data_IF_742271175568
#
_entry.id   IF_742271175568
#
_cell.length_a   1.000
_cell.length_b   1.000
_cell.length_c   1.000
_cell.angle_alpha   90.00
_cell.angle_beta   90.00
_cell.angle_gamma   90.00
#
_symmetry.space_group_name_H-M   'P 1'
#
loop_
_entity.id
_entity.type
_entity.pdbx_description
1 polymer ?
#
# COMPACT_ATOMS: atom_id res chain seq x y z
N UNK A 1 -19.28 -49.63 38.56
CA UNK A 1 -17.89 -49.38 38.38
C UNK A 1 -17.41 -49.87 36.75
N UNK A 2 -18.29 -49.24 35.67
CA UNK A 2 -18.08 -48.95 34.22
C UNK A 2 -18.50 -48.64 33.23
N UNK A 3 -17.66 -47.48 32.07
CA UNK A 3 -18.27 -46.66 31.66
C UNK A 3 -18.04 -44.87 32.39
N UNK A 4 -16.87 -44.63 32.92
CA UNK A 4 -16.61 -43.14 33.28
C UNK A 4 -14.96 -42.90 32.05
N UNK A 5 -14.65 -44.17 31.53
CA UNK A 5 -13.28 -44.10 30.48
C UNK A 5 -13.77 -43.06 29.32
N UNK A 6 -15.10 -42.93 28.50
CA UNK A 6 -15.24 -42.67 27.23
C UNK A 6 -15.47 -41.27 27.03
N UNK A 7 -15.74 -40.21 28.47
CA UNK A 7 -16.35 -39.11 28.39
C UNK A 7 -15.20 -38.36 28.74
N UNK A 8 -13.86 -38.56 29.46
CA UNK A 8 -12.96 -38.00 29.11
C UNK A 8 -12.24 -37.72 28.12
N UNK A 9 -12.00 -38.29 26.69
CA UNK A 9 -11.60 -38.29 25.81
C UNK A 9 -12.57 -36.97 24.82
N UNK A 10 -14.06 -36.99 24.99
CA UNK A 10 -14.63 -35.88 24.32
C UNK A 10 -14.26 -34.67 25.04
N UNK A 11 -13.86 -34.42 25.64
CA UNK A 11 -12.86 -32.92 26.62
C UNK A 11 -11.77 -32.66 26.04
N UNK A 12 -10.73 -33.15 25.20
CA UNK A 12 -9.78 -33.23 25.07
C UNK A 12 -10.00 -32.41 23.57
N UNK A 13 -10.76 -32.64 22.84
CA UNK A 13 -10.80 -32.00 21.72
C UNK A 13 -11.38 -30.30 22.29
N UNK A 14 -10.86 -29.89 22.91
CA UNK A 14 -11.08 -28.57 23.05
C UNK A 14 -9.96 -27.67 21.92
N UNK A 15 -10.73 -28.12 20.52
CA UNK A 15 -9.63 -27.57 19.54
C UNK A 15 -9.57 -26.09 20.23
N UNK A 16 -8.69 -25.32 20.49
CA UNK A 16 -8.01 -24.02 20.08
C UNK A 16 -7.81 -24.16 19.05
N UNK A 17 -9.40 -23.50 18.82
CA UNK A 17 -8.83 -22.28 17.31
C UNK A 17 -8.21 -21.70 17.73
N UNK A 18 -6.86 -22.13 16.81
CA UNK A 18 -6.11 -20.66 16.65
C UNK A 18 -6.58 -19.50 16.04
N UNK A 19 -7.14 -18.76 16.55
CA UNK A 19 -7.66 -17.69 15.34
C UNK A 19 -6.23 -17.30 15.02
N UNK A 20 -5.96 -17.63 13.66
CA UNK A 20 -4.91 -17.04 12.91
C UNK A 20 -5.38 -15.69 12.26
N UNK A 21 -4.79 -15.06 13.17
CA UNK A 21 -5.17 -13.73 13.19
C UNK A 21 -4.18 -13.41 11.76
N UNK A 22 -5.00 -12.85 10.70
CA UNK A 22 -4.00 -13.04 9.27
C UNK A 22 -3.89 -11.45 9.67
N UNK A 23 -2.52 -11.06 9.44
CA UNK A 23 -2.10 -9.86 9.52
C UNK A 23 -3.06 -8.60 8.52
N UNK A 24 -3.43 -8.04 9.04
CA UNK A 24 -3.86 -6.90 8.05
C UNK A 24 -2.83 -5.58 7.45
N UNK A 25 -2.71 -5.96 6.32
CA UNK A 25 -1.60 -5.03 5.88
C UNK A 25 -2.24 -3.59 5.72
N UNK A 26 -1.31 -2.55 5.88
CA UNK A 26 -2.13 -1.13 5.62
C UNK A 26 -1.26 -0.75 4.20
N UNK A 27 -1.89 0.12 3.33
CA UNK A 27 -1.35 0.67 2.49
C UNK A 27 -1.57 2.30 2.17
N UNK A 28 -0.66 3.15 2.34
CA UNK A 28 -1.11 4.79 2.89
C UNK A 28 -0.15 5.56 1.88
N UNK A 29 -0.92 6.51 1.51
CA UNK A 29 -0.27 7.45 0.92
C UNK A 29 -0.36 8.43 1.97
N UNK A 30 0.42 9.75 2.36
CA UNK A 30 0.90 10.81 2.55
C UNK A 30 0.13 12.12 2.48
N UNK A 31 -0.28 12.73 3.32
CA UNK A 31 -0.98 14.16 3.07
C UNK A 31 0.06 14.97 2.55
N UNK A 32 0.42 16.06 2.09
CA UNK A 32 1.39 17.08 2.07
C UNK A 32 0.83 18.51 2.05
N UNK A 33 1.26 19.36 2.59
CA UNK A 33 0.82 20.60 2.71
C UNK A 33 1.22 21.44 1.52
N UNK A 34 0.38 21.95 0.32
CA UNK A 34 1.46 22.66 -0.61
C UNK A 34 0.97 24.30 -0.57
N UNK A 35 1.64 24.93 -0.67
CA UNK A 35 1.14 26.67 -0.95
C UNK A 35 1.04 26.89 -2.23
N UNK A 36 -0.54 27.69 -2.76
CA UNK A 36 -1.62 27.74 -3.19
C UNK A 36 -0.69 28.17 -4.51
N UNK A 37 0.25 29.33 -4.21
CA UNK A 37 1.40 29.58 -4.76
C UNK A 37 2.74 29.37 -5.52
N UNK A 38 2.63 28.07 -4.97
CA UNK A 38 3.92 26.88 -5.69
C UNK A 38 3.72 26.13 -6.77
N UNK A 39 5.14 26.17 -7.33
CA UNK A 39 5.14 25.63 -8.59
C UNK A 39 5.92 24.55 -8.61
N UNK A 40 6.75 24.23 -7.20
CA UNK A 40 7.70 23.79 -7.19
C UNK A 40 7.08 21.89 -7.62
N UNK A 41 8.20 20.95 -7.54
CA UNK A 41 8.06 19.74 -7.54
C UNK A 41 7.82 18.86 -6.12
N UNK A 42 6.96 18.71 -5.56
CA UNK A 42 6.63 17.98 -4.08
C UNK A 42 6.77 16.68 -4.38
N UNK A 43 7.03 15.58 -3.17
CA UNK A 43 6.59 14.40 -3.38
C UNK A 43 5.66 13.41 -2.23
N UNK A 44 4.85 12.56 -3.06
CA UNK A 44 3.80 12.46 -2.08
C UNK A 44 3.99 10.83 -1.70
N UNK A 45 4.60 10.64 -0.36
CA UNK A 45 5.02 8.66 -0.08
C UNK A 45 3.94 8.06 -0.05
N UNK A 46 4.36 6.96 -0.64
CA UNK A 46 3.44 5.56 -0.78
C UNK A 46 4.22 4.88 0.61
N UNK A 47 3.15 4.32 1.68
CA UNK A 47 4.04 3.75 2.99
C UNK A 47 3.19 2.43 2.96
N UNK A 48 3.93 1.36 3.74
CA UNK A 48 3.47 0.26 4.03
C UNK A 48 3.43 0.21 5.88
N UNK A 49 1.95 -0.61 6.13
CA UNK A 49 2.39 -1.08 7.91
C UNK A 49 2.61 -2.24 7.45
N UNK A 50 2.33 -3.01 9.15
CA UNK A 50 2.27 -4.82 9.04
C UNK A 50 2.76 -5.69 8.12
N UNK A 51 3.83 -4.96 7.67
CA UNK A 51 4.46 -5.51 6.23
C UNK A 51 5.44 -6.51 6.81
N UNK A 52 4.49 -7.77 6.97
CA UNK A 52 6.02 -9.03 7.71
C UNK A 52 5.63 -10.13 6.63
N UNK A 53 6.65 -10.83 6.28
CA UNK A 53 6.21 -11.94 5.72
C UNK A 53 5.27 -11.84 3.98
N UNK A 54 5.85 -10.67 3.33
CA UNK A 54 4.90 -10.58 2.08
C UNK A 54 5.65 -10.76 1.12
N UNK A 55 4.81 -11.60 0.24
CA UNK A 55 5.28 -12.36 -0.69
C UNK A 55 5.09 -11.81 -2.13
N UNK A 56 3.78 -10.81 -2.43
CA UNK A 56 3.42 -9.83 -3.12
C UNK A 56 2.67 -8.63 -2.86
N UNK A 57 3.01 -7.74 -3.47
CA UNK A 57 1.52 -6.49 -3.57
C UNK A 57 1.28 -5.52 -5.11
N UNK A 58 0.38 -5.46 -4.86
CA UNK A 58 0.10 -4.38 -6.48
C UNK A 58 -1.27 -3.30 -6.27
N UNK A 59 -1.30 -2.42 -6.56
CA UNK A 59 -2.06 -1.53 -6.69
C UNK A 59 -2.40 -0.56 -7.91
N UNK A 60 -3.08 0.09 -7.87
CA UNK A 60 -3.28 1.31 -8.97
C UNK A 60 -3.57 2.71 -8.08
N UNK A 61 -2.38 3.67 -8.58
CA UNK A 61 -3.24 4.68 -7.66
C UNK A 61 -3.65 5.46 -8.47
N UNK A 62 -4.50 6.41 -8.08
CA UNK A 62 -5.37 7.56 -9.13
C UNK A 62 -5.25 8.99 -8.59
N UNK A 63 -4.76 9.60 -9.15
CA UNK A 63 -5.61 11.36 -8.75
C UNK A 63 -5.94 11.77 -9.70
N UNK A 64 -6.70 12.65 -9.45
CA UNK A 64 -7.00 14.11 -10.30
C UNK A 64 -5.89 15.04 -11.23
N UNK A 65 -6.09 14.74 -12.47
CA UNK A 65 -5.16 15.07 -13.43
C UNK A 65 -5.27 16.92 -13.92
N UNK A 66 -6.77 17.53 -13.55
CA UNK A 66 -7.11 18.89 -13.57
C UNK A 66 -6.33 19.62 -12.30
N UNK A 67 -5.84 19.05 -11.17
CA UNK A 67 -5.23 19.46 -10.61
C UNK A 67 -3.63 19.06 -10.19
N UNK A 68 -3.01 18.41 -10.27
CA UNK A 68 -2.02 17.50 -10.05
C UNK A 68 -1.76 17.18 -11.22
N UNK A 69 0.31 17.51 -11.82
CA UNK A 69 0.60 17.16 -13.02
C UNK A 69 1.62 15.95 -12.32
N UNK A 70 1.79 14.91 -13.01
CA UNK A 70 2.97 14.29 -12.68
C UNK A 70 3.71 14.24 -13.34
N UNK A 71 4.91 14.01 -12.37
CA UNK A 71 6.70 14.72 -12.74
C UNK A 71 7.50 13.33 -13.10
N UNK A 72 7.73 12.55 -11.98
CA UNK A 72 8.33 10.97 -11.72
C UNK A 72 7.99 10.54 -9.98
N UNK A 73 8.38 9.18 -10.65
CA UNK A 73 8.76 8.10 -9.21
C UNK A 73 10.32 8.07 -8.70
N UNK A 74 9.96 8.55 -7.49
CA UNK A 74 11.56 7.90 -6.92
C UNK A 74 11.95 6.76 -7.03
N UNK A 75 13.48 6.00 -6.99
CA UNK A 75 13.78 4.76 -7.26
C UNK A 75 12.63 3.90 -5.79
N UNK A 76 12.52 2.99 -5.21
CA UNK A 76 12.16 2.17 -4.42
C UNK A 76 13.08 2.34 -3.23
N UNK A 77 13.06 2.21 -2.02
CA UNK A 77 13.30 2.62 -0.89
C UNK A 77 14.22 0.80 -1.62
N UNK A 78 15.40 0.82 -0.67
CA UNK A 78 16.21 -0.43 -0.61
C UNK A 78 15.66 -1.52 0.24
N UNK A 79 15.18 -1.48 1.27
CA UNK A 79 14.54 -2.29 1.64
C UNK A 79 13.16 -3.33 0.82
N UNK A 80 12.73 -2.61 0.08
CA UNK A 80 12.42 -3.92 -1.05
C UNK A 80 12.82 -3.90 -2.36
N UNK A 81 14.49 -3.87 -2.02
CA UNK A 81 15.19 -4.25 -3.23
C UNK A 81 16.27 -5.39 -2.46
N UNK A 82 16.53 -6.82 -3.32
CA UNK A 82 17.05 -7.92 -2.90
C UNK A 82 17.14 -9.01 -4.19
N UNK A 83 17.57 -9.64 -3.85
CA UNK A 83 17.62 -11.01 -4.77
C UNK A 83 16.54 -12.16 -4.34
N UNK A 84 15.63 -12.31 -5.63
CA UNK A 84 13.92 -13.21 -5.89
C UNK A 84 12.99 -11.97 -5.43
N UNK A 85 13.41 -10.62 -5.68
CA UNK A 85 12.45 -9.49 -6.22
C UNK A 85 12.37 -9.17 -7.56
N UNK A 86 11.04 -9.34 -7.86
CA UNK A 86 11.04 -8.25 -9.26
C UNK A 86 9.71 -7.15 -8.82
N UNK A 87 9.97 -6.39 -9.52
CA UNK A 87 9.12 -4.99 -9.71
C UNK A 87 8.81 -4.24 -10.67
N UNK A 88 7.15 -4.18 -11.00
CA UNK A 88 6.57 -3.76 -12.28
C UNK A 88 5.91 -2.38 -11.99
N UNK A 89 6.31 -1.27 -12.77
CA UNK A 89 5.72 0.05 -13.14
C UNK A 89 5.65 0.69 -14.03
N UNK A 90 3.75 0.74 -14.35
CA UNK A 90 3.30 1.38 -15.42
C UNK A 90 3.62 2.71 -15.05
N UNK A 91 4.80 3.65 -15.72
CA UNK A 91 4.57 5.13 -15.47
C UNK A 91 5.03 5.97 -16.77
N UNK A 92 3.77 5.06 -17.94
CA UNK A 92 3.69 5.51 -19.47
C UNK A 92 2.40 5.41 -19.87
N UNK A 93 1.41 4.43 -19.66
CA UNK A 93 0.15 4.12 -20.21
C UNK A 93 -1.10 4.87 -19.60
N UNK A 94 -1.10 4.48 -18.68
CA UNK A 94 -2.39 5.54 -17.51
C UNK A 94 -1.63 6.67 -16.98
N UNK A 95 -1.17 7.34 -17.30
CA UNK A 95 -0.34 8.76 -16.65
C UNK A 95 -1.47 9.79 -17.12
N UNK A 96 -1.88 9.76 -18.49
CA UNK A 96 -2.59 11.01 -18.78
C UNK A 96 -4.26 10.73 -18.27
N UNK A 97 -4.45 9.54 -18.09
CA UNK A 97 -5.88 9.22 -17.03
C UNK A 97 -5.40 9.40 -15.63
N UNK A 98 -4.08 9.89 -15.11
CA UNK A 98 -3.94 10.05 -13.47
C UNK A 98 -3.94 8.79 -13.09
N UNK A 99 -3.37 7.73 -13.53
CA UNK A 99 -3.18 6.78 -12.70
C UNK A 99 -1.73 5.75 -12.95
N UNK A 100 -1.26 5.16 -12.05
CA UNK A 100 -0.07 4.48 -12.17
C UNK A 100 -0.27 3.04 -11.39
N UNK A 101 0.22 1.61 -12.26
CA UNK A 101 0.12 0.80 -11.58
C UNK A 101 1.31 0.17 -10.86
N UNK A 102 1.55 -0.53 -9.54
CA UNK A 102 2.96 -1.17 -8.81
C UNK A 102 2.29 -2.58 -8.78
N UNK A 103 3.29 -3.34 -8.96
CA UNK A 103 3.51 -4.59 -8.47
C UNK A 103 4.70 -4.94 -7.94
N UNK A 104 5.09 -5.63 -6.95
CA UNK A 104 6.18 -5.95 -5.90
C UNK A 104 5.97 -7.64 -5.99
N UNK A 105 7.02 -8.63 -5.59
CA UNK A 105 6.79 -9.67 -5.94
C UNK A 105 8.34 -9.97 -4.97
N UNK A 106 8.52 -11.00 -3.93
CA UNK A 106 9.31 -11.58 -3.58
C UNK A 106 8.91 -12.80 -3.55
N UNK A 107 10.01 -13.89 -3.85
CA UNK A 107 10.08 -15.45 -3.88
C UNK A 107 10.62 -15.72 -2.35
N UNK A 108 11.15 -14.75 -1.82
CA UNK A 108 11.51 -15.28 -0.16
C UNK A 108 10.51 -14.36 0.87
N UNK A 109 9.32 -14.03 0.54
CA UNK A 109 9.36 -12.84 1.95
C UNK A 109 10.07 -11.72 1.88
N UNK A 110 9.07 -10.52 1.98
CA UNK A 110 9.42 -9.49 2.57
C UNK A 110 8.81 -9.09 4.10
N UNK A 111 9.70 -7.83 4.83
CA UNK A 111 9.33 -7.39 5.71
C UNK A 111 9.93 -6.12 5.61
N UNK A 112 9.30 -5.29 5.85
CA UNK A 112 9.53 -3.68 6.03
C UNK A 112 9.14 -2.91 7.49
N UNK A 113 9.61 -2.16 8.22
CA UNK A 113 9.16 -1.44 9.35
C UNK A 113 8.17 -0.93 9.15
N UNK A 114 7.38 -0.51 10.06
CA UNK A 114 6.29 0.12 9.71
C UNK A 114 6.96 1.72 9.15
N UNK A 115 5.97 1.92 8.51
CA UNK A 115 5.96 3.51 7.83
C UNK A 115 6.98 3.91 7.03
N UNK A 116 7.29 2.44 6.54
CA UNK A 116 8.39 2.65 5.39
C UNK A 116 7.91 2.93 4.11
N UNK A 117 8.59 3.50 3.72
CA UNK A 117 8.18 4.83 1.97
C UNK A 117 8.72 3.31 1.15
N UNK A 118 7.89 2.92 0.15
CA UNK A 118 8.17 2.10 -0.75
C UNK A 118 8.55 3.07 -2.05
N UNK A 119 8.18 4.05 -2.39
CA UNK A 119 8.36 5.27 -3.44
C UNK A 119 7.68 6.63 -3.03
N UNK A 120 7.87 7.31 -3.98
CA UNK A 120 7.05 8.64 -3.78
C UNK A 120 6.47 8.76 -4.84
N UNK A 121 5.58 9.44 -5.62
CA UNK A 121 5.44 10.33 -6.27
C UNK A 121 5.33 11.65 -6.43
N UNK A 122 6.52 12.42 -7.66
CA UNK A 122 6.48 13.60 -7.82
C UNK A 122 5.14 14.35 -8.47
N UNK A 123 5.06 15.60 -7.90
CA UNK A 123 4.09 15.99 -8.72
C UNK A 123 4.27 17.46 -8.45
N UNK A 124 3.81 18.39 -9.62
CA UNK A 124 3.78 19.67 -9.62
C UNK A 124 2.36 20.42 -9.24
N UNK A 125 1.80 20.98 -8.42
CA UNK A 125 0.35 21.60 -8.79
C UNK A 125 -0.26 22.28 -9.69
N UNK A 126 -1.58 22.29 -10.34
CA UNK A 126 -1.92 22.99 -11.04
C UNK A 126 -2.83 24.33 -11.12
N UNK A 127 -3.48 23.70 -9.67
CA UNK A 127 -4.64 24.22 -8.98
C UNK A 127 -5.79 23.46 -8.23
N UNK A 128 -6.85 24.26 -7.57
CA UNK A 128 -7.79 23.51 -6.93
C UNK A 128 -7.69 23.49 -5.72
N UNK A 129 -8.76 22.67 -5.21
CA UNK A 129 -8.80 22.42 -3.47
C UNK A 129 -8.21 21.02 -3.40
N UNK A 130 -8.35 19.90 -2.12
CA UNK A 130 -7.57 18.94 -1.74
C UNK A 130 -7.54 18.16 -3.07
N UNK A 131 -6.82 17.09 -2.90
CA UNK A 131 -6.43 16.37 -4.21
C UNK A 131 -5.80 15.16 -3.66
N UNK A 132 -7.08 13.83 -3.56
CA UNK A 132 -6.55 12.95 -3.25
C UNK A 132 -5.76 11.94 -4.13
N UNK A 133 -5.02 11.44 -3.63
CA UNK A 133 -4.49 10.39 -4.00
C UNK A 133 -5.21 8.74 -3.62
N UNK A 134 -5.98 7.89 -4.51
CA UNK A 134 -6.79 6.90 -3.98
C UNK A 134 -6.10 5.96 -4.84
N UNK A 135 -6.03 4.87 -3.49
CA UNK A 135 -5.45 3.40 -4.45
C UNK A 135 -7.41 3.19 -5.11
N UNK A 136 -7.14 2.35 -6.23
CA UNK A 136 -8.06 2.05 -7.12
C UNK A 136 -8.08 0.68 -7.51
N UNK A 137 -8.81 0.02 -8.06
CA UNK A 137 -8.75 -1.43 -8.46
C UNK A 137 -8.88 -1.98 -9.97
N UNK A 138 -8.39 -0.88 -10.74
CA UNK A 138 -8.45 -0.67 -12.22
C UNK A 138 -7.26 0.04 -12.48
N UNK A 139 -6.21 -0.25 -13.21
CA UNK A 139 -6.40 -1.40 -14.13
C UNK A 139 -5.69 -2.76 -13.34
N UNK A 140 -4.72 -2.14 -12.26
CA UNK A 140 -4.20 -3.55 -11.13
C UNK A 140 -5.26 -3.17 -10.16
N UNK A 141 -6.05 -4.36 -9.57
CA UNK A 141 -6.20 -4.65 -8.29
C UNK A 141 -5.17 -4.27 -7.33
N UNK A 142 -5.88 -3.67 -6.11
CA UNK A 142 -5.05 -4.14 -4.96
C UNK A 142 -5.22 -5.17 -4.52
N UNK A 143 -4.22 -5.61 -4.03
CA UNK A 143 -4.30 -7.39 -3.49
C UNK A 143 -2.59 -6.95 -2.35
N UNK A 144 -2.71 -7.72 -1.79
CA UNK A 144 -1.42 -8.32 -1.00
C UNK A 144 -1.73 -9.74 -0.55
N UNK A 145 -0.49 -10.31 -0.74
CA UNK A 145 0.00 -12.14 -0.34
C UNK A 145 0.79 -11.77 0.45
N UNK A 146 0.59 -12.81 1.47
CA UNK A 146 1.97 -13.32 1.88
C UNK A 146 2.76 -14.39 1.20
N UNK A 147 4.10 -14.71 1.53
CA UNK A 147 5.03 -15.40 0.92
C UNK A 147 4.69 -16.64 1.09
N UNK A 148 3.59 -17.23 1.67
CA UNK A 148 3.07 -18.52 1.08
C UNK A 148 1.91 -18.63 -0.22
N UNK A 149 1.52 -17.06 -0.58
CA UNK A 149 0.27 -17.49 -1.77
C UNK A 149 -1.26 -16.54 -0.85
N UNK A 150 -1.19 -16.81 0.24
CA UNK A 150 -2.58 -16.52 0.76
C UNK A 150 -2.60 -14.79 0.75
N UNK A 151 -3.82 -14.80 0.15
CA UNK A 151 -4.17 -13.24 0.29
C UNK A 151 -4.94 -12.79 1.44
N UNK A 152 -3.60 -11.63 1.88
CA UNK A 152 -4.00 -10.96 3.27
C UNK A 152 -5.49 -9.44 2.80
N UNK A 153 -5.68 -9.66 4.40
CA UNK A 153 -6.96 -8.43 4.39
C UNK A 153 -5.69 -6.81 3.69
N UNK A 154 -6.72 -6.18 3.25
CA UNK A 154 -5.84 -4.55 3.33
C UNK A 154 -6.56 -4.11 3.70
N UNK A 155 -6.17 -2.77 4.18
CA UNK A 155 -6.08 -1.46 4.89
C UNK A 155 -5.64 -0.41 4.19
N UNK A 156 -6.42 0.41 3.52
CA UNK A 156 -6.56 1.86 2.70
C UNK A 156 -6.47 3.15 3.46
N UNK A 157 -5.43 3.92 3.26
CA UNK A 157 -5.38 5.05 3.86
C UNK A 157 -4.97 6.26 3.15
N UNK A 158 -5.80 6.32 2.12
CA UNK A 158 -5.57 7.32 1.25
C UNK A 158 -5.03 9.18 1.69
N UNK A 159 -4.26 9.60 1.65
CA UNK A 159 -3.84 11.19 1.79
C UNK A 159 -4.28 12.22 0.37
N UNK A 160 -3.12 12.82 0.56
CA UNK A 160 -3.66 14.06 -0.94
C UNK A 160 -2.68 15.37 -0.63
N UNK A 161 -3.31 16.40 -1.48
CA UNK A 161 -2.23 17.60 -1.33
C UNK A 161 -3.46 18.33 -1.06
N UNK A 162 -3.16 18.74 0.24
CA UNK A 162 -3.87 20.25 0.57
C UNK A 162 -3.32 21.52 0.50
N UNK A 163 -3.58 22.21 -0.35
CA UNK A 163 -3.77 23.52 -0.70
C UNK A 163 -3.66 24.34 1.01
N UNK A 164 -2.40 25.12 1.31
CA UNK A 164 -2.43 26.16 1.89
C UNK A 164 -2.44 27.67 0.90
N UNK A 165 -3.18 28.39 1.95
CA UNK A 165 -3.27 29.82 1.97
C UNK A 165 -2.01 30.40 2.55
N UNK A 166 -1.48 31.32 2.42
CA UNK A 166 -0.60 31.69 3.51
C UNK A 166 -1.06 33.02 3.74
N UNK A 167 -1.81 33.99 2.70
CA UNK A 167 -2.40 35.11 2.57
C UNK A 167 -3.75 35.57 3.00
N UNK A 168 -3.14 35.53 4.85
CA UNK A 168 -4.64 35.81 5.16
C UNK A 168 -4.13 38.02 5.73
#
# INVERSE_FOLDING_TARGET
MRNILLILILFASLICAREASAQTVTLKTDSVSIDCASSDTFLVPIRVFNFNSIGSFQFTLMWDTSRLDYIYTTPLNPVFLGNGIDVGFDTTTFINQGKITFIWTNSNGGTAPDSSVVFSLAFTRTGGPFAPLMFVNSPAVVEVANESGDILPVMLMPGGVQPIDDEA
#
